data_IF_939836516688
#
_entry.id   IF_939836516688
#
_cell.length_a   1.000
_cell.length_b   1.000
_cell.length_c   1.000
_cell.angle_alpha   90.00
_cell.angle_beta   90.00
_cell.angle_gamma   90.00
#
_symmetry.space_group_name_H-M   'P 1'
#
loop_
_entity.id
_entity.type
_entity.pdbx_description
1 polymer ?
#
# COMPACT_ATOMS: atom_id res chain seq x y z
N UNK A 1 5.72 -16.20 2.59
CA UNK A 1 6.10 -15.03 1.81
C UNK A 1 6.92 -13.72 2.73
N UNK A 2 8.30 -13.59 2.36
CA UNK A 2 8.94 -13.13 2.72
C UNK A 2 9.11 -11.68 2.86
N UNK A 3 8.94 -11.18 1.62
CA UNK A 3 8.65 -9.94 1.96
C UNK A 3 7.52 -9.50 2.56
N UNK A 4 6.28 -10.00 2.57
CA UNK A 4 5.33 -9.54 3.49
C UNK A 4 5.97 -9.48 4.77
N UNK A 5 6.20 -10.51 5.09
CA UNK A 5 6.58 -10.65 6.50
C UNK A 5 8.06 -9.87 7.14
N UNK A 6 8.46 -9.12 6.16
CA UNK A 6 9.89 -8.29 5.90
C UNK A 6 8.83 -6.54 6.83
N UNK A 7 8.37 -6.58 5.67
CA UNK A 7 7.11 -5.05 5.68
C UNK A 7 6.77 -5.16 6.88
N UNK A 8 6.08 -6.19 7.22
CA UNK A 8 5.23 -6.45 8.58
C UNK A 8 6.22 -5.90 10.10
N UNK A 9 7.39 -6.72 10.21
CA UNK A 9 8.37 -6.62 10.91
C UNK A 9 8.85 -4.91 10.87
N UNK A 10 9.13 -4.61 9.89
CA UNK A 10 9.56 -2.82 9.66
C UNK A 10 8.46 -2.14 10.00
N UNK A 11 7.47 -2.41 9.91
CA UNK A 11 6.14 -1.88 10.43
C UNK A 11 6.05 -1.67 11.43
N UNK A 12 6.28 -3.33 12.43
CA UNK A 12 6.30 -3.06 13.49
C UNK A 12 7.06 -2.60 14.09
N UNK A 13 8.65 -2.56 14.12
CA UNK A 13 10.21 -1.39 14.86
C UNK A 13 9.58 0.24 14.45
N UNK A 14 9.45 -0.06 13.28
CA UNK A 14 8.73 1.90 12.73
C UNK A 14 8.29 2.24 13.73
N UNK A 15 6.79 1.64 14.20
CA UNK A 15 5.57 2.12 14.89
C UNK A 15 6.06 2.02 16.32
N UNK A 16 6.52 1.08 16.82
CA UNK A 16 7.52 1.17 18.28
C UNK A 16 8.53 2.37 18.52
N UNK A 17 9.35 2.58 17.92
CA UNK A 17 10.25 4.11 17.25
C UNK A 17 9.73 5.29 17.35
N UNK A 18 8.64 5.49 15.93
CA UNK A 18 8.77 6.80 15.73
C UNK A 18 7.00 6.55 15.46
N UNK A 19 6.43 5.71 15.74
CA UNK A 19 4.30 5.35 15.92
C UNK A 19 4.07 5.87 14.77
N UNK A 20 4.77 5.42 13.44
CA UNK A 20 4.62 5.55 11.80
C UNK A 20 5.41 4.93 10.69
N UNK A 21 5.18 4.30 10.05
CA UNK A 21 5.46 3.39 8.80
C UNK A 21 5.23 3.99 7.45
N UNK A 22 6.40 4.13 6.62
CA UNK A 22 6.27 4.83 4.94
C UNK A 22 6.62 3.33 4.11
N UNK A 23 6.08 3.24 2.88
CA UNK A 23 6.17 2.39 1.92
C UNK A 23 6.61 2.73 0.71
N UNK A 24 7.17 2.59 -0.03
CA UNK A 24 7.16 2.56 -1.31
C UNK A 24 6.67 0.93 -1.99
N UNK A 25 5.43 1.78 -2.97
CA UNK A 25 5.02 0.39 -3.90
C UNK A 25 5.44 0.72 -5.45
N UNK A 26 5.69 -0.38 -5.92
CA UNK A 26 6.01 -0.08 -7.56
C UNK A 26 4.98 -1.07 -8.05
N UNK A 27 4.07 -1.04 -9.55
CA UNK A 27 3.33 -1.81 -10.06
C UNK A 27 4.06 -3.52 -10.28
N UNK A 28 2.53 -3.86 -11.22
CA UNK A 28 3.44 -5.04 -11.97
C UNK A 28 2.58 -6.43 -10.69
N UNK A 29 3.69 -7.17 -11.23
CA UNK A 29 3.48 -9.04 -10.21
C UNK A 29 3.29 -8.21 -8.74
N UNK A 30 4.30 -7.67 -8.40
CA UNK A 30 4.14 -7.15 -7.19
C UNK A 30 2.46 -6.76 -6.22
N UNK A 31 1.78 -6.41 -6.89
CA UNK A 31 0.42 -5.76 -6.85
C UNK A 31 -0.42 -7.21 -6.19
N UNK A 32 0.19 -7.97 -6.77
CA UNK A 32 -1.02 -9.19 -6.71
C UNK A 32 -0.34 -9.75 -5.28
N UNK A 33 0.86 -9.90 -5.70
CA UNK A 33 1.68 -10.44 -4.18
C UNK A 33 1.76 -10.11 -2.98
N UNK A 34 1.45 -8.55 -2.64
CA UNK A 34 1.04 -8.02 -1.84
C UNK A 34 -0.22 -8.38 -1.24
N UNK A 35 -1.22 -7.88 -2.28
CA UNK A 35 -2.47 -8.06 -2.00
C UNK A 35 -2.68 -9.39 -1.17
N UNK A 36 -2.29 -10.39 -1.60
CA UNK A 36 -2.49 -12.03 -1.07
C UNK A 36 -1.57 -11.88 0.34
N UNK A 37 -0.48 -11.80 0.19
CA UNK A 37 0.47 -12.38 1.29
C UNK A 37 0.72 -11.20 2.59
N UNK A 38 0.32 -9.64 1.94
CA UNK A 38 0.38 -8.52 3.62
C UNK A 38 -0.95 -8.54 4.26
N UNK A 39 -1.82 -8.97 3.76
CA UNK A 39 -2.96 -9.01 5.29
C UNK A 39 -2.55 -9.96 6.48
N UNK A 40 -1.69 -11.47 5.80
CA UNK A 40 -1.75 -12.62 6.84
C UNK A 40 -0.25 -12.04 7.52
N UNK A 41 0.63 -11.26 7.47
CA UNK A 41 1.75 -11.02 7.97
C UNK A 41 1.71 -9.52 8.48
N UNK A 42 0.58 -8.81 8.54
CA UNK A 42 0.68 -7.89 9.51
C UNK A 42 -0.44 -8.11 10.36
N UNK A 43 -1.32 -8.71 10.18
CA UNK A 43 -2.50 -9.70 11.53
C UNK A 43 -1.06 -10.41 12.42
N UNK A 44 0.17 -10.77 12.05
CA UNK A 44 1.04 -11.93 12.59
C UNK A 44 1.68 -10.69 13.91
N UNK A 45 1.99 -9.97 13.18
CA UNK A 45 2.97 -8.88 13.71
C UNK A 45 2.95 -7.55 14.83
N UNK A 46 1.35 -7.84 14.76
CA UNK A 46 1.05 -7.32 16.39
C UNK A 46 0.50 -5.60 15.70
N UNK A 47 0.24 -4.76 17.00
CA UNK A 47 -0.72 -3.75 16.65
C UNK A 47 -0.41 -2.39 15.73
N UNK A 48 0.90 -2.83 14.75
CA UNK A 48 1.28 -1.83 13.54
C UNK A 48 0.16 -1.13 12.71
N UNK A 49 -0.62 -0.20 13.02
CA UNK A 49 -2.27 -0.34 13.00
C UNK A 49 -1.72 0.29 11.36
N UNK A 50 -2.13 -0.23 10.53
CA UNK A 50 -2.45 0.31 8.77
C UNK A 50 -2.84 1.25 9.04
N UNK A 51 -3.36 2.05 9.24
CA UNK A 51 -4.25 3.31 9.44
C UNK A 51 -2.88 4.28 9.73
N UNK A 52 -2.14 4.23 10.18
CA UNK A 52 0.01 4.91 10.84
C UNK A 52 0.75 4.72 9.75
N UNK A 53 0.09 3.89 8.39
CA UNK A 53 0.94 3.99 7.58
C UNK A 53 1.21 5.01 6.27
N UNK A 54 2.12 5.40 6.08
CA UNK A 54 2.06 6.06 4.65
C UNK A 54 3.04 5.66 3.36
N UNK A 55 1.44 5.36 2.64
CA UNK A 55 2.15 4.48 1.11
C UNK A 55 2.09 5.40 0.41
N UNK A 56 2.89 4.92 -0.84
CA UNK A 56 3.34 6.07 -1.90
C UNK A 56 3.58 4.80 -3.42
N UNK A 57 2.66 5.14 -4.24
CA UNK A 57 3.78 4.77 -5.46
C UNK A 57 4.95 5.05 -6.19
N UNK A 58 5.78 4.11 -6.15
CA UNK A 58 7.61 4.96 -6.42
C UNK A 58 7.69 5.28 -8.02
N UNK A 59 7.02 5.23 -8.66
CA UNK A 59 6.47 5.70 -9.91
C UNK A 59 4.59 5.69 -10.39
N UNK A 60 4.24 6.44 -11.55
CA UNK A 60 2.65 6.09 -11.67
C UNK A 60 2.37 6.36 -13.28
N UNK A 61 1.96 5.65 -13.94
CA UNK A 61 1.93 6.57 -15.05
C UNK A 61 0.67 7.40 -14.86
N UNK A 62 0.65 8.55 -16.35
CA UNK A 62 -0.20 9.51 -15.66
C UNK A 62 -1.35 9.39 -17.10
N UNK A 63 -1.88 8.18 -17.08
CA UNK A 63 -3.72 7.73 -17.29
C UNK A 63 -4.78 8.10 -16.49
N UNK A 64 -5.94 7.91 -17.15
CA UNK A 64 -7.08 8.09 -16.55
C UNK A 64 -7.46 6.72 -15.69
N UNK A 65 -8.02 6.95 -14.58
CA UNK A 65 -8.51 6.30 -13.91
C UNK A 65 -8.35 5.20 -13.68
N UNK A 66 -9.33 4.71 -14.75
CA UNK A 66 -9.95 3.38 -15.59
C UNK A 66 -9.09 3.07 -16.40
N UNK A 67 -7.75 3.64 -16.91
CA UNK A 67 -7.05 2.44 -17.70
C UNK A 67 -6.70 1.56 -16.99
N UNK A 68 -6.20 0.18 -17.56
CA UNK A 68 -5.65 -0.35 -17.28
C UNK A 68 -3.80 -0.53 -16.56
N UNK A 69 -3.19 0.60 -16.80
CA UNK A 69 -2.34 0.75 -16.51
C UNK A 69 -1.57 1.61 -15.72
N UNK A 70 -3.23 2.08 -14.79
CA UNK A 70 -3.48 2.46 -13.49
C UNK A 70 -2.84 2.00 -12.14
N UNK A 71 -1.56 1.84 -12.24
CA UNK A 71 -1.14 1.41 -10.50
C UNK A 71 -1.69 1.69 -9.30
N UNK A 72 -2.10 2.81 -9.36
CA UNK A 72 -2.75 2.95 -8.22
C UNK A 72 -4.10 2.52 -7.79
N UNK A 73 -5.10 2.60 -9.21
CA UNK A 73 -6.75 1.80 -9.01
C UNK A 73 -6.75 0.39 -9.05
N UNK A 74 -5.39 -0.36 -9.66
CA UNK A 74 -5.01 -1.79 -9.74
C UNK A 74 -5.05 -2.14 -8.17
N UNK A 75 -3.85 -1.79 -7.74
CA UNK A 75 -4.15 -1.62 -5.93
C UNK A 75 -5.81 -1.56 -5.31
N UNK A 76 -5.89 -0.40 -5.57
CA UNK A 76 -7.41 -0.27 -4.71
C UNK A 76 -8.24 -1.46 -4.99
N UNK A 77 -8.58 -1.97 -6.96
CA UNK A 77 -9.14 -3.05 -6.61
C UNK A 77 -8.84 -4.62 -6.58
N UNK A 78 -7.49 -4.77 -6.34
CA UNK A 78 -6.58 -5.86 -5.72
C UNK A 78 -6.42 -6.08 -4.41
N UNK A 79 -6.21 -5.39 -4.10
CA UNK A 79 -5.29 -5.02 -2.74
C UNK A 79 -6.27 -4.24 -1.79
N UNK A 80 -7.30 -4.86 -1.22
CA UNK A 80 -8.71 -4.45 -0.40
C UNK A 80 -7.90 -3.93 0.90
N UNK A 81 -6.72 -3.69 1.33
CA UNK A 81 -5.91 -3.22 2.49
C UNK A 81 -5.47 -1.92 2.37
N UNK A 82 -5.40 -1.45 1.02
CA UNK A 82 -5.15 0.02 0.62
C UNK A 82 -6.31 0.96 0.45
N UNK A 83 -7.59 0.15 0.96
CA UNK A 83 -8.84 0.91 0.65
C UNK A 83 -9.61 1.48 2.16
N UNK A 84 -9.37 2.62 2.24
CA UNK A 84 -10.77 2.95 3.73
C UNK A 84 -9.69 3.94 4.49
N UNK A 85 -9.97 4.60 5.47
CA UNK A 85 -10.30 5.62 6.52
C UNK A 85 -8.87 4.36 7.83
N UNK A 86 -9.32 2.98 7.96
CA UNK A 86 -8.45 2.74 8.89
C UNK A 86 -7.13 2.05 8.45
N UNK A 87 -7.15 1.77 6.76
CA UNK A 87 -6.09 1.53 6.15
C UNK A 87 -4.87 2.44 6.03
N UNK A 88 -3.89 2.13 4.94
CA UNK A 88 -2.81 2.82 4.68
C UNK A 88 -3.12 3.90 3.88
N UNK A 89 -2.57 4.99 3.52
CA UNK A 89 -3.23 6.18 3.17
C UNK A 89 -2.37 5.76 1.77
N UNK A 90 -2.85 5.81 0.88
CA UNK A 90 -2.14 5.54 -0.84
C UNK A 90 -2.25 7.09 -1.07
N UNK A 91 -1.02 7.45 -1.34
CA UNK A 91 -0.69 8.54 -2.25
C UNK A 91 -0.37 8.10 -3.77
N UNK A 92 -0.79 8.15 -4.79
CA UNK A 92 -1.23 8.59 -5.76
C UNK A 92 -0.71 10.00 -6.59
N UNK A 93 -0.27 9.75 -7.74
CA UNK A 93 -0.56 10.90 -8.75
C UNK A 93 -1.76 11.40 -9.27
N UNK A 94 -2.68 12.25 -9.48
CA UNK A 94 -3.40 11.88 -9.98
C UNK A 94 -4.01 13.25 -11.12
N UNK A 95 -4.77 12.86 -12.11
CA UNK A 95 -5.16 14.31 -13.08
C UNK A 95 -5.57 15.21 -12.32
N UNK A 96 -5.48 16.31 -12.61
CA UNK A 96 -6.82 17.66 -12.21
C UNK A 96 -7.60 17.00 -13.47
N UNK A 97 -9.36 17.01 -12.27
CA UNK A 97 -10.21 16.85 -13.41
C UNK A 97 -10.73 18.24 -14.13
N UNK A 98 -10.64 17.91 -15.68
CA UNK A 98 -10.56 19.36 -16.19
C UNK A 98 -12.41 19.60 -15.98
N UNK A 99 -13.19 20.52 -15.15
CA UNK A 99 -13.95 21.11 -14.77
C UNK A 99 -14.85 20.86 -15.87
#
# INVERSE_FOLDING_TARGET
PALAQLIAEQAAAAAAARGRFSLGLSGGSLIGLLARDLPPAVARSGPAAPGRWLVALCDERLVPREHQDNTAAAYEVTARWARGARNPRLLCLSFPCSS
#
